data_IF_164987394046
#
_entry.id   IF_164987394046
#
_cell.length_a   1.000
_cell.length_b   1.000
_cell.length_c   1.000
_cell.angle_alpha   90.00
_cell.angle_beta   90.00
_cell.angle_gamma   90.00
#
_symmetry.space_group_name_H-M   'P 1'
#
loop_
_entity.id
_entity.type
_entity.pdbx_description
1 polymer ?
#
# COMPACT_ATOMS: atom_id res chain seq x y z
N UNK A 1 59.06 81.85 52.36
CA UNK A 1 58.05 80.53 52.80
C UNK A 1 57.18 80.71 53.46
N UNK A 2 55.61 80.88 53.25
CA UNK A 2 54.43 80.38 53.80
C UNK A 2 54.09 79.20 54.11
N UNK A 3 54.52 78.57 55.24
CA UNK A 3 54.34 77.53 55.98
C UNK A 3 52.72 77.40 55.71
N UNK A 4 52.15 76.38 54.97
CA UNK A 4 51.12 76.16 55.23
C UNK A 4 50.81 74.79 56.16
N UNK A 5 50.36 75.27 57.45
CA UNK A 5 49.78 74.33 58.85
C UNK A 5 48.93 73.92 58.49
N UNK A 6 49.12 72.51 57.56
CA UNK A 6 48.17 71.41 57.59
C UNK A 6 47.40 70.80 58.78
N UNK A 7 46.26 70.87 58.64
CA UNK A 7 45.74 70.40 59.63
C UNK A 7 45.49 68.92 59.42
N UNK A 8 46.13 68.20 59.73
CA UNK A 8 45.85 66.45 59.22
C UNK A 8 44.88 65.71 60.00
N UNK A 9 44.90 66.07 61.21
CA UNK A 9 43.86 65.57 61.75
C UNK A 9 42.12 65.67 61.08
N UNK A 10 41.85 66.89 60.54
CA UNK A 10 40.76 67.38 60.02
C UNK A 10 40.76 66.46 58.61
N UNK A 11 41.72 66.32 57.95
CA UNK A 11 41.83 65.53 56.67
C UNK A 11 41.53 64.18 56.93
N UNK A 12 42.08 63.70 57.89
CA UNK A 12 42.15 62.27 58.08
C UNK A 12 40.54 62.11 58.61
N UNK A 13 39.76 62.60 59.07
CA UNK A 13 38.58 62.37 59.45
C UNK A 13 37.60 62.87 58.36
N UNK A 14 37.74 63.73 57.89
CA UNK A 14 36.71 63.48 56.70
C UNK A 14 37.37 62.53 55.30
N UNK A 15 38.70 62.26 55.20
CA UNK A 15 38.59 60.85 54.28
C UNK A 15 38.66 59.84 55.04
N UNK A 16 38.23 59.34 56.50
CA UNK A 16 37.75 58.20 56.79
C UNK A 16 36.11 58.39 56.34
N UNK A 17 35.56 59.81 56.84
CA UNK A 17 34.26 59.51 56.78
C UNK A 17 33.93 59.22 55.26
N UNK A 18 34.62 59.65 54.08
CA UNK A 18 33.97 59.68 52.49
C UNK A 18 34.52 58.24 52.44
N UNK A 19 35.40 57.38 53.14
CA UNK A 19 36.07 55.85 52.31
C UNK A 19 34.68 55.24 53.66
N UNK A 20 34.13 55.30 54.38
CA UNK A 20 33.09 54.43 54.93
C UNK A 20 31.85 54.75 54.25
N UNK A 21 31.36 55.86 53.46
CA UNK A 21 30.35 55.99 52.75
C UNK A 21 30.53 55.51 51.03
N UNK A 22 32.03 55.38 50.87
CA UNK A 22 32.40 54.70 49.46
C UNK A 22 31.96 53.47 49.80
N UNK A 23 32.91 52.87 50.90
CA UNK A 23 32.65 51.79 51.28
C UNK A 23 30.33 51.19 51.31
N UNK A 24 29.95 51.60 52.05
CA UNK A 24 28.63 51.77 52.02
C UNK A 24 28.02 51.81 50.82
N UNK A 25 28.55 52.77 49.58
CA UNK A 25 27.32 52.58 48.50
C UNK A 25 27.92 51.32 47.19
N UNK A 26 29.29 51.16 47.62
CA UNK A 26 29.73 49.95 47.09
C UNK A 26 29.26 48.31 47.58
N UNK A 27 29.16 48.34 49.01
CA UNK A 27 27.87 47.57 49.53
C UNK A 27 27.02 47.10 48.68
N UNK A 28 26.17 48.60 48.81
CA UNK A 28 25.03 48.17 48.42
C UNK A 28 24.48 48.38 46.83
N UNK A 29 25.60 48.71 45.81
CA UNK A 29 25.68 48.49 44.68
C UNK A 29 25.65 47.32 44.22
N UNK A 30 27.09 46.24 45.35
CA UNK A 30 27.23 44.99 44.89
C UNK A 30 26.07 43.98 45.18
N UNK A 31 25.49 44.50 46.68
CA UNK A 31 24.03 43.72 46.73
C UNK A 31 23.00 43.46 45.54
N UNK A 32 22.82 44.80 45.50
CA UNK A 32 21.64 45.09 44.39
C UNK A 32 21.91 44.40 42.85
N UNK A 33 23.22 44.56 42.31
CA UNK A 33 23.58 44.68 41.56
C UNK A 33 23.37 42.75 41.29
N UNK A 34 24.05 41.95 42.78
CA UNK A 34 23.93 40.32 42.56
C UNK A 34 22.75 39.98 43.06
N UNK A 35 21.56 40.89 43.14
CA UNK A 35 20.01 40.55 43.03
C UNK A 35 19.46 40.51 42.14
N UNK A 36 20.11 41.59 40.99
CA UNK A 36 19.19 41.72 40.36
C UNK A 36 19.55 40.74 38.73
N UNK A 37 21.19 40.40 39.08
CA UNK A 37 21.61 39.24 37.99
C UNK A 37 21.28 37.93 38.31
N UNK A 38 21.18 37.22 40.19
CA UNK A 38 20.38 36.19 40.12
C UNK A 38 18.72 36.24 39.78
N UNK A 39 18.18 37.09 39.66
CA UNK A 39 16.67 37.54 39.48
C UNK A 39 16.74 36.97 37.71
N UNK A 40 17.30 37.18 36.74
CA UNK A 40 17.66 37.63 35.32
C UNK A 40 17.92 36.07 35.03
N UNK A 41 18.92 35.47 35.66
CA UNK A 41 19.67 34.07 35.83
C UNK A 41 18.15 33.07 35.84
N UNK A 42 17.67 33.54 36.85
CA UNK A 42 16.79 32.16 37.38
C UNK A 42 15.32 32.49 36.34
N UNK A 43 15.24 33.99 36.12
CA UNK A 43 14.20 33.73 34.98
C UNK A 43 14.92 33.02 34.00
N UNK A 44 15.94 33.56 32.95
CA UNK A 44 16.27 32.60 31.86
C UNK A 44 16.53 31.40 32.35
N UNK A 45 16.53 30.79 32.82
CA UNK A 45 16.58 29.50 33.30
C UNK A 45 15.38 28.52 33.51
N UNK A 46 14.37 29.55 34.19
CA UNK A 46 13.06 29.13 33.99
C UNK A 46 12.66 29.01 32.77
N UNK A 47 12.87 29.68 31.87
CA UNK A 47 12.30 29.67 30.74
C UNK A 47 12.68 29.24 29.56
N UNK A 48 14.41 28.71 29.85
CA UNK A 48 14.57 27.77 29.51
C UNK A 48 13.90 25.97 29.43
N UNK A 49 13.70 26.25 31.17
CA UNK A 49 13.29 24.60 31.43
C UNK A 49 11.47 24.84 30.58
N UNK A 50 10.84 25.73 30.72
CA UNK A 50 9.82 26.01 29.92
C UNK A 50 9.93 25.53 28.87
N UNK A 51 10.22 26.05 28.12
CA UNK A 51 10.72 25.93 26.61
C UNK A 51 10.96 24.64 26.15
N UNK A 52 12.29 24.21 27.10
CA UNK A 52 12.28 22.32 26.69
C UNK A 52 11.31 21.65 26.97
N UNK A 53 10.57 21.82 28.48
CA UNK A 53 9.15 20.71 28.64
C UNK A 53 8.56 21.50 27.16
N UNK A 54 8.24 22.42 26.84
CA UNK A 54 7.28 22.91 26.10
C UNK A 54 7.51 22.19 24.59
N UNK A 55 8.53 22.10 23.90
CA UNK A 55 9.48 21.51 23.03
C UNK A 55 9.52 20.11 22.96
N UNK A 56 9.69 19.66 24.13
CA UNK A 56 9.58 17.75 24.23
C UNK A 56 8.00 17.26 24.47
N UNK A 57 7.17 17.73 24.98
CA UNK A 57 5.52 17.61 25.18
C UNK A 57 5.11 17.87 23.41
N UNK A 58 5.60 18.35 22.49
CA UNK A 58 5.22 19.01 21.16
C UNK A 58 5.50 18.08 20.25
N UNK A 59 7.14 17.53 20.67
CA UNK A 59 7.91 16.47 19.90
C UNK A 59 6.88 15.28 20.29
N UNK A 60 6.66 14.92 21.11
CA UNK A 60 6.01 13.64 22.01
C UNK A 60 4.55 13.53 20.80
N UNK A 61 3.79 14.60 21.21
CA UNK A 61 3.08 14.47 20.61
C UNK A 61 2.93 14.46 19.35
N UNK A 62 3.97 15.49 18.58
CA UNK A 62 4.36 14.69 17.02
C UNK A 62 4.50 13.28 16.75
N UNK A 63 5.35 12.88 17.14
CA UNK A 63 5.78 11.74 17.18
C UNK A 63 4.65 10.40 17.67
N UNK A 64 3.33 10.91 18.59
CA UNK A 64 2.42 9.92 19.12
C UNK A 64 1.51 10.10 17.47
N UNK A 65 0.74 11.12 17.08
CA UNK A 65 0.45 11.80 15.65
C UNK A 65 1.10 10.78 14.93
N UNK A 66 1.74 11.01 14.14
CA UNK A 66 2.99 10.21 13.20
C UNK A 66 2.98 8.63 13.10
N UNK A 67 3.09 8.05 14.45
CA UNK A 67 2.88 6.88 15.09
C UNK A 67 1.46 6.26 14.94
N UNK A 68 0.32 7.21 15.14
CA UNK A 68 -1.05 6.48 14.86
C UNK A 68 -1.57 6.34 13.04
N UNK A 69 -0.86 7.80 12.50
CA UNK A 69 -1.17 7.76 11.07
C UNK A 69 -1.00 7.05 10.61
N UNK A 70 0.55 6.23 11.01
CA UNK A 70 0.94 4.97 10.33
C UNK A 70 0.32 3.79 10.73
N UNK A 71 0.21 3.46 11.91
CA UNK A 71 -0.80 2.81 11.98
C UNK A 71 -2.16 2.24 11.57
N UNK A 72 -2.59 3.60 11.03
CA UNK A 72 -4.01 3.60 10.17
C UNK A 72 -3.45 3.37 8.50
N UNK A 73 -2.59 3.77 8.41
CA UNK A 73 -2.65 3.79 6.87
C UNK A 73 -1.96 2.27 6.76
N UNK A 74 -0.82 1.99 7.36
CA UNK A 74 -0.49 0.13 7.20
C UNK A 74 -1.82 -0.71 8.01
N UNK A 75 -2.76 -0.86 8.51
CA UNK A 75 -3.96 -1.52 8.44
C UNK A 75 -4.59 -1.38 7.07
N UNK A 76 -4.56 -0.05 6.95
CA UNK A 76 -5.71 -0.08 5.42
C UNK A 76 -5.35 -0.72 3.93
N UNK A 77 -3.30 -0.55 4.08
CA UNK A 77 -2.76 -1.15 3.15
C UNK A 77 -2.98 -2.12 3.24
N UNK A 78 -2.84 -3.18 4.48
CA UNK A 78 -3.02 -4.63 4.70
C UNK A 78 -4.45 -5.16 4.52
N UNK A 79 -5.41 -4.70 5.11
CA UNK A 79 -7.08 -4.83 4.86
C UNK A 79 -7.17 -5.04 3.23
N UNK A 80 -6.55 -3.63 2.28
CA UNK A 80 -6.80 -3.59 1.21
C UNK A 80 -5.66 -4.70 0.44
N UNK A 81 -4.55 -5.43 0.49
CA UNK A 81 -3.77 -6.10 0.20
C UNK A 81 -4.52 -7.44 0.54
N UNK A 82 -5.32 -7.85 1.85
CA UNK A 82 -5.99 -8.99 2.21
C UNK A 82 -7.02 -8.98 0.95
N UNK A 83 -7.88 -8.19 0.90
CA UNK A 83 -8.48 -8.34 -0.02
C UNK A 83 -7.96 -8.18 -1.25
N UNK A 84 -8.04 -7.86 -1.86
CA UNK A 84 -6.69 -8.41 -3.13
C UNK A 84 -6.30 -9.66 -3.55
N UNK A 85 -5.76 -10.51 -2.47
CA UNK A 85 -5.91 -11.77 -2.14
C UNK A 85 -6.76 -12.13 -2.52
N UNK A 86 -7.56 -12.40 -1.75
CA UNK A 86 -8.67 -12.92 -1.58
C UNK A 86 -9.79 -13.45 -3.24
N UNK A 87 -9.89 -11.55 -4.14
CA UNK A 87 -10.22 -11.64 -5.12
C UNK A 87 -9.30 -12.02 -6.32
N UNK A 88 -8.26 -12.08 -6.32
CA UNK A 88 -6.93 -13.11 -7.20
C UNK A 88 -7.13 -14.11 -7.02
N UNK A 89 -7.05 -14.96 -5.47
CA UNK A 89 -7.36 -16.78 -5.57
C UNK A 89 -8.97 -17.23 -5.85
N UNK A 90 -9.87 -16.53 -5.77
CA UNK A 90 -10.83 -16.68 -6.25
C UNK A 90 -11.38 -16.65 -7.83
N UNK A 91 -10.97 -15.71 -8.45
CA UNK A 91 -10.31 -15.42 -10.04
C UNK A 91 -9.94 -16.61 -10.69
N UNK A 92 -8.58 -16.68 -9.90
CA UNK A 92 -7.53 -18.03 -10.54
C UNK A 92 -8.59 -19.11 -10.62
N UNK A 93 -8.83 -19.99 -9.56
CA UNK A 93 -9.97 -20.82 -9.47
C UNK A 93 -10.83 -20.58 -10.93
N UNK A 94 -11.49 -19.42 -10.77
CA UNK A 94 -12.36 -19.55 -11.94
C UNK A 94 -11.88 -20.03 -13.49
N UNK A 95 -10.49 -18.96 -13.95
CA UNK A 95 -9.88 -19.41 -14.72
C UNK A 95 -9.14 -20.93 -14.65
N UNK A 96 -9.00 -21.52 -14.17
CA UNK A 96 -8.86 -22.90 -14.16
C UNK A 96 -9.92 -24.03 -14.14
N UNK A 97 -10.94 -23.45 -13.92
CA UNK A 97 -12.12 -24.30 -14.10
C UNK A 97 -12.58 -23.93 -15.66
N UNK A 98 -12.70 -22.76 -16.03
CA UNK A 98 -12.49 -22.33 -17.40
C UNK A 98 -11.82 -23.10 -18.57
N UNK A 99 -10.42 -23.13 -18.09
CA UNK A 99 -9.56 -23.51 -18.56
C UNK A 99 -9.78 -25.54 -18.85
N UNK A 100 -10.11 -26.65 -17.67
CA UNK A 100 -10.40 -27.60 -17.51
C UNK A 100 -11.72 -27.77 -18.30
N UNK A 101 -12.85 -27.08 -18.39
CA UNK A 101 -13.87 -27.12 -19.09
C UNK A 101 -13.44 -27.22 -20.69
N UNK A 102 -13.26 -26.08 -20.81
CA UNK A 102 -12.53 -26.33 -22.11
C UNK A 102 -11.55 -27.09 -22.66
N UNK A 103 -10.89 -27.38 -22.30
CA UNK A 103 -10.24 -28.41 -22.74
C UNK A 103 -11.20 -29.92 -23.17
N UNK A 104 -11.56 -30.29 -22.10
CA UNK A 104 -12.43 -31.45 -21.81
C UNK A 104 -13.59 -30.82 -23.45
N UNK A 105 -14.11 -29.77 -23.36
CA UNK A 105 -15.08 -29.90 -24.20
C UNK A 105 -14.84 -30.04 -26.18
N UNK A 106 -13.00 -29.36 -25.69
CA UNK A 106 -12.60 -29.10 -27.14
C UNK A 106 -11.48 -30.45 -27.49
N UNK A 107 -11.77 -31.58 -26.78
CA UNK A 107 -10.94 -32.43 -27.13
C UNK A 107 -10.52 -32.69 -27.89
N UNK A 108 -9.58 -33.36 -28.41
CA UNK A 108 -9.77 -34.30 -30.04
C UNK A 108 -10.33 -35.54 -29.89
N UNK A 109 -9.90 -36.25 -28.78
CA UNK A 109 -10.46 -37.34 -28.87
C UNK A 109 -11.29 -37.28 -27.27
N UNK A 110 -12.34 -38.16 -27.34
CA UNK A 110 -13.33 -38.17 -25.97
C UNK A 110 -13.87 -39.43 -26.05
N UNK A 111 -14.04 -40.15 -24.56
CA UNK A 111 -14.68 -41.60 -24.07
C UNK A 111 -16.08 -41.19 -24.42
N UNK A 112 -16.73 -41.98 -24.61
CA UNK A 112 -18.44 -41.83 -25.10
C UNK A 112 -18.55 -42.99 -24.10
N UNK A 113 -19.57 -43.02 -23.06
CA UNK A 113 -20.36 -43.27 -21.76
C UNK A 113 -21.57 -44.03 -21.94
N UNK A 114 -21.97 -43.13 -22.27
CA UNK A 114 -23.83 -43.61 -22.17
C UNK A 114 -24.20 -43.06 -23.80
N UNK A 115 -24.30 -41.79 -24.01
CA UNK A 115 -24.88 -41.26 -25.64
C UNK A 115 -23.96 -39.90 -25.74
N UNK A 116 -23.53 -39.59 -27.17
CA UNK A 116 -22.79 -38.65 -27.66
C UNK A 116 -22.74 -37.70 -27.47
N UNK A 117 -24.55 -37.31 -27.82
CA UNK A 117 -24.98 -35.99 -27.98
C UNK A 117 -25.26 -35.28 -26.65
N UNK A 118 -25.85 -36.22 -25.91
CA UNK A 118 -25.38 -35.78 -24.54
C UNK A 118 -24.78 -35.40 -23.78
N UNK A 119 -23.84 -36.21 -24.02
CA UNK A 119 -22.96 -35.68 -22.65
C UNK A 119 -21.98 -34.56 -23.84
N UNK A 120 -22.14 -34.39 -25.10
CA UNK A 120 -21.39 -33.27 -26.22
C UNK A 120 -22.69 -31.89 -25.35
N UNK A 121 -23.76 -32.20 -25.29
CA UNK A 121 -24.61 -30.66 -24.41
C UNK A 121 -24.00 -30.43 -23.58
N UNK A 122 -23.49 -31.45 -22.31
CA UNK A 122 -23.33 -31.23 -21.10
C UNK A 122 -21.40 -30.91 -21.45
N UNK A 123 -20.71 -31.22 -22.22
CA UNK A 123 -19.90 -30.66 -22.21
C UNK A 123 -19.92 -28.76 -22.29
N UNK A 124 -20.53 -28.39 -23.83
CA UNK A 124 -20.90 -27.34 -23.95
C UNK A 124 -21.42 -26.43 -22.69
N UNK A 125 -22.29 -26.56 -22.23
CA UNK A 125 -23.27 -26.37 -21.12
C UNK A 125 -22.14 -25.80 -20.05
N UNK A 126 -21.25 -27.05 -19.50
CA UNK A 126 -20.47 -26.74 -18.47
C UNK A 126 -19.16 -25.74 -18.79
N UNK A 127 -18.48 -25.75 -19.78
CA UNK A 127 -17.46 -24.43 -20.59
C UNK A 127 -18.47 -23.01 -20.45
N UNK A 128 -19.78 -23.31 -21.08
CA UNK A 128 -20.72 -22.09 -21.22
C UNK A 128 -20.56 -21.59 -19.59
N UNK A 129 -20.92 -22.06 -18.68
CA UNK A 129 -21.30 -22.29 -17.48
C UNK A 129 -20.01 -21.42 -16.75
N UNK A 130 -18.95 -22.13 -16.76
CA UNK A 130 -17.46 -21.70 -16.44
C UNK A 130 -16.91 -20.23 -16.89
N UNK A 131 -17.37 -20.28 -18.14
CA UNK A 131 -16.82 -19.05 -18.79
C UNK A 131 -17.82 -17.65 -18.80
N UNK A 132 -19.30 -17.71 -18.28
CA UNK A 132 -19.82 -17.00 -17.90
C UNK A 132 -19.55 -16.61 -15.96
N UNK A 133 -19.15 -17.77 -15.69
CA UNK A 133 -18.45 -17.30 -13.83
C UNK A 133 -17.46 -16.44 -13.90
N UNK A 134 -16.43 -17.03 -14.54
CA UNK A 134 -15.24 -16.17 -15.02
C UNK A 134 -15.15 -14.48 -15.12
N UNK A 135 -15.75 -14.65 -16.23
CA UNK A 135 -16.60 -13.10 -17.05
C UNK A 135 -17.40 -12.03 -15.70
N UNK A 136 -18.20 -12.56 -14.92
CA UNK A 136 -19.21 -11.93 -14.11
C UNK A 136 -17.78 -12.07 -13.06
N UNK A 137 -17.46 -12.61 -12.41
CA UNK A 137 -16.39 -12.53 -11.85
C UNK A 137 -15.44 -11.45 -11.45
N UNK A 138 -14.64 -11.71 -12.80
CA UNK A 138 -13.82 -10.64 -13.54
C UNK A 138 -14.31 -8.87 -13.44
N UNK A 139 -15.63 -9.03 -14.09
CA UNK A 139 -15.77 -7.91 -14.26
C UNK A 139 -16.87 -6.94 -13.45
N UNK A 140 -17.16 -7.86 -12.28
CA UNK A 140 -17.33 -7.27 -10.80
C UNK A 140 -16.14 -6.82 -9.58
N UNK A 141 -15.24 -7.58 -10.29
CA UNK A 141 -14.01 -7.30 -9.70
C UNK A 141 -12.57 -6.20 -10.27
N UNK A 142 -12.91 -6.09 -11.75
CA UNK A 142 -11.66 -5.27 -12.45
C UNK A 142 -11.48 -4.44 -11.84
N UNK A 143 -11.96 -3.46 -10.11
CA UNK A 143 -11.23 -2.29 -10.05
C UNK A 143 -9.74 -2.58 -8.82
N UNK A 144 -9.97 -4.08 -8.70
CA UNK A 144 -8.81 -4.35 -8.04
C UNK A 144 -7.45 -4.90 -8.61
N UNK A 145 -7.14 -4.73 -9.67
CA UNK A 145 -6.17 -5.21 -10.73
C UNK A 145 -5.43 -3.67 -11.33
N UNK A 146 -4.35 -4.30 -11.72
CA UNK A 146 -3.57 -3.46 -12.50
C UNK A 146 -4.52 -2.90 -13.67
N UNK A 147 -3.95 -1.86 -14.79
CA UNK A 147 -4.36 -1.91 -16.06
C UNK A 147 -3.53 -2.99 -17.15
N UNK A 148 -2.49 -3.24 -16.45
CA UNK A 148 -1.65 -4.15 -17.44
C UNK A 148 -2.27 -5.82 -17.65
N UNK A 149 -2.45 -5.73 -15.94
CA UNK A 149 -3.21 -7.38 -15.70
C UNK A 149 -4.61 -7.26 -16.74
N UNK A 150 -5.28 -6.02 -16.02
CA UNK A 150 -6.75 -6.02 -17.10
C UNK A 150 -6.51 -6.56 -18.56
N UNK A 151 -5.48 -5.90 -19.21
CA UNK A 151 -5.15 -6.05 -20.28
C UNK A 151 -5.01 -7.99 -20.99
N UNK A 152 -4.40 -8.68 -19.87
CA UNK A 152 -4.12 -9.77 -20.01
C UNK A 152 -4.88 -10.47 -19.63
N UNK A 153 -6.37 -10.49 -18.42
CA UNK A 153 -6.94 -10.98 -18.38
C UNK A 153 -8.30 -10.96 -19.69
N UNK A 154 -8.23 -9.70 -20.38
CA UNK A 154 -8.95 -9.31 -21.46
C UNK A 154 -8.60 -10.15 -22.82
N UNK A 155 -7.42 -10.21 -23.13
CA UNK A 155 -6.66 -11.46 -23.88
C UNK A 155 -6.96 -12.48 -23.77
N UNK A 156 -7.05 -13.05 -22.44
CA UNK A 156 -7.38 -14.39 -21.95
C UNK A 156 -8.60 -14.98 -22.50
N UNK A 157 -9.42 -14.12 -21.75
CA UNK A 157 -11.16 -13.82 -22.24
C UNK A 157 -11.37 -13.84 -23.80
N UNK A 158 -10.75 -13.26 -24.31
CA UNK A 158 -11.08 -13.52 -25.92
C UNK A 158 -10.65 -14.81 -26.87
N UNK A 159 -9.23 -15.03 -26.11
CA UNK A 159 -8.48 -15.99 -26.66
C UNK A 159 -9.54 -17.32 -26.02
N UNK A 160 -10.09 -17.29 -25.02
CA UNK A 160 -11.32 -19.01 -24.60
C UNK A 160 -12.94 -18.28 -25.44
N UNK A 161 -13.45 -17.52 -25.76
CA UNK A 161 -14.33 -17.06 -26.66
C UNK A 161 -14.25 -17.26 -27.95
N UNK A 162 -12.92 -16.85 -28.75
CA UNK A 162 -12.79 -17.19 -29.60
C UNK A 162 -12.69 -18.94 -29.95
N UNK A 163 -12.12 -19.82 -29.10
CA UNK A 163 -11.94 -21.25 -29.25
C UNK A 163 -13.43 -21.43 -29.29
N UNK A 164 -14.24 -21.21 -28.37
CA UNK A 164 -15.54 -21.73 -27.55
C UNK A 164 -16.81 -21.45 -29.30
N UNK A 165 -16.23 -20.28 -29.85
CA UNK A 165 -16.84 -19.85 -30.86
C UNK A 165 -16.42 -21.01 -32.43
N UNK A 166 -15.13 -20.88 -32.58
CA UNK A 166 -14.65 -21.61 -33.18
C UNK A 166 -15.26 -23.48 -33.47
N UNK A 167 -15.05 -23.68 -31.95
CA UNK A 167 -16.04 -25.11 -31.88
C UNK A 167 -17.79 -24.96 -31.95
N UNK A 168 -17.85 -23.99 -31.95
CA UNK A 168 -19.75 -24.39 -32.29
C UNK A 168 -19.66 -24.26 -33.24
N UNK A 169 -19.30 -23.73 -34.14
CA UNK A 169 -19.30 -23.19 -35.60
C UNK A 169 -18.50 -24.47 -35.81
N UNK A 170 -17.96 -25.11 -35.94
CA UNK A 170 -17.14 -26.39 -36.23
C UNK A 170 -18.56 -27.10 -36.24
N UNK A 171 -19.60 -26.78 -35.92
CA UNK A 171 -20.98 -27.59 -36.21
C UNK A 171 -21.28 -28.12 -35.34
N UNK A 172 -20.47 -29.09 -34.10
CA UNK A 172 -21.18 -29.85 -32.61
C UNK A 172 -22.50 -29.45 -32.43
N UNK A 173 -22.81 -28.24 -32.88
CA UNK A 173 -24.10 -27.65 -32.67
C UNK A 173 -25.47 -28.64 -33.31
N UNK A 174 -26.25 -29.85 -32.69
CA UNK A 174 -27.33 -30.64 -33.07
C UNK A 174 -28.77 -29.85 -33.80
N UNK A 175 -28.83 -30.24 -34.43
CA UNK A 175 -30.52 -29.81 -35.59
C UNK A 175 -30.77 -29.31 -36.72
N UNK A 176 -29.89 -29.23 -37.23
CA UNK A 176 -29.91 -29.13 -38.86
C UNK A 176 -29.67 -30.25 -39.96
N UNK A 177 -30.57 -31.00 -40.55
CA UNK A 177 -30.90 -32.08 -41.13
C UNK A 177 -29.87 -31.61 -42.44
N UNK A 178 -28.93 -32.09 -42.24
CA UNK A 178 -27.43 -31.56 -43.29
C UNK A 178 -26.62 -31.46 -42.81
N UNK A 179 -25.75 -32.35 -41.54
CA UNK A 179 -24.84 -31.94 -40.91
C UNK A 179 -23.46 -32.98 -41.27
N UNK A 180 -22.48 -31.81 -41.05
CA UNK A 180 -20.88 -32.27 -41.28
C UNK A 180 -20.15 -32.09 -40.65
N UNK A 181 -19.29 -32.09 -39.56
CA UNK A 181 -18.51 -31.92 -38.87
C UNK A 181 -17.76 -30.76 -39.47
N UNK A 182 -17.25 -29.65 -39.43
CA UNK A 182 -15.52 -28.70 -39.70
C UNK A 182 -14.40 -29.64 -38.65
N UNK A 183 -13.88 -30.76 -38.67
CA UNK A 183 -12.93 -31.07 -38.21
C UNK A 183 -11.59 -30.23 -37.91
N UNK A 184 -11.38 -29.02 -38.75
CA UNK A 184 -10.50 -27.99 -39.11
C UNK A 184 -10.86 -27.13 -38.13
N UNK A 185 -11.87 -26.00 -37.53
CA UNK A 185 -12.40 -25.48 -36.74
C UNK A 185 -12.30 -26.26 -35.52
N UNK A 186 -12.93 -27.61 -34.97
CA UNK A 186 -12.28 -28.00 -34.08
C UNK A 186 -11.47 -28.48 -33.50
N UNK A 187 -10.07 -28.40 -34.51
CA UNK A 187 -9.07 -28.80 -34.21
C UNK A 187 -8.15 -27.77 -33.59
N UNK A 188 -8.48 -26.13 -34.84
CA UNK A 188 -8.33 -24.88 -34.04
C UNK A 188 -8.81 -24.41 -32.77
N UNK A 189 -9.86 -25.07 -32.54
CA UNK A 189 -10.35 -24.71 -30.94
C UNK A 189 -9.82 -24.87 -29.79
N UNK A 190 -9.17 -26.84 -29.88
CA UNK A 190 -8.35 -27.83 -29.43
C UNK A 190 -6.81 -27.04 -29.45
N UNK A 191 -6.42 -26.09 -30.37
CA UNK A 191 -4.96 -25.95 -30.81
C UNK A 191 -4.86 -24.36 -29.47
N UNK A 192 -6.05 -23.21 -29.61
CA UNK A 192 -5.93 -22.31 -28.63
C UNK A 192 -5.71 -22.59 -27.12
N UNK A 193 -6.79 -23.86 -26.74
CA UNK A 193 -6.99 -24.01 -25.37
C UNK A 193 -5.15 -24.78 -24.90
N UNK A 194 -4.83 -25.48 -25.54
CA UNK A 194 -3.38 -26.22 -25.17
C UNK A 194 -2.46 -25.72 -26.00
N UNK A 195 -2.31 -24.80 -26.34
CA UNK A 195 -1.31 -24.42 -26.63
C UNK A 195 -1.33 -22.61 -26.61
N UNK A 196 -2.03 -21.99 -27.24
CA UNK A 196 -1.80 -20.44 -26.84
C UNK A 196 -2.58 -19.89 -25.75
N UNK A 197 -3.41 -20.37 -24.88
CA UNK A 197 -4.11 -20.21 -23.38
C UNK A 197 -2.99 -20.52 -22.17
N UNK A 198 -2.59 -21.74 -22.26
CA UNK A 198 -1.43 -21.93 -21.21
C UNK A 198 -0.26 -20.87 -21.27
N UNK A 199 0.31 -20.21 -22.34
CA UNK A 199 0.94 -19.19 -22.63
C UNK A 199 1.10 -17.95 -21.85
N UNK A 200 -0.61 -17.61 -22.29
CA UNK A 200 -1.53 -16.51 -21.04
C UNK A 200 -1.47 -16.41 -19.43
N UNK A 201 -2.11 -17.93 -19.24
CA UNK A 201 -2.03 -18.11 -18.20
C UNK A 201 -0.81 -18.03 -17.29
N UNK A 202 0.49 -18.38 -18.27
CA UNK A 202 1.36 -18.64 -17.53
C UNK A 202 2.26 -17.13 -16.77
N UNK A 203 2.11 -15.61 -17.90
CA UNK A 203 2.26 -14.61 -17.75
C UNK A 203 1.47 -14.17 -16.47
N UNK A 204 0.00 -14.64 -16.09
CA UNK A 204 -0.94 -14.28 -15.00
C UNK A 204 -0.43 -14.88 -13.70
N UNK A 205 -0.18 -15.83 -14.28
CA UNK A 205 0.10 -16.38 -12.77
C UNK A 205 1.78 -16.31 -12.37
N UNK A 206 2.75 -15.65 -13.11
CA UNK A 206 3.64 -14.78 -12.70
C UNK A 206 3.28 -13.66 -12.07
N UNK A 207 2.42 -12.63 -12.17
CA UNK A 207 1.97 -11.77 -11.95
C UNK A 207 1.07 -11.64 -10.69
N UNK A 208 0.88 -12.72 -10.75
CA UNK A 208 -0.02 -13.52 -9.55
C UNK A 208 1.19 -14.03 -8.19
N UNK A 209 1.74 -14.12 -8.56
CA UNK A 209 2.87 -14.99 -7.80
C UNK A 209 3.90 -13.75 -6.90
N UNK A 210 3.98 -12.52 -7.67
CA UNK A 210 4.84 -11.77 -7.30
C UNK A 210 4.01 -11.16 -6.63
N UNK A 211 2.48 -10.43 -6.49
CA UNK A 211 1.93 -9.99 -5.66
C UNK A 211 1.77 -10.75 -4.72
N UNK A 212 1.60 -12.37 -4.28
CA UNK A 212 2.10 -13.01 -3.57
C UNK A 212 2.87 -12.95 -2.72
N UNK A 213 3.65 -12.32 -3.24
CA UNK A 213 5.52 -12.97 -2.44
C UNK A 213 6.33 -13.79 -2.83
N UNK A 214 5.62 -14.51 -3.55
CA UNK A 214 6.09 -15.99 -4.11
C UNK A 214 7.13 -16.10 -5.11
N UNK A 215 8.50 -16.19 -4.30
CA UNK A 215 9.92 -16.10 -5.79
C UNK A 215 9.92 -17.61 -6.00
#
# INVERSE_FOLDING_TARGET
MIGIDINWSEILANVSVYALLIGAASWVAKALGEQFLKMRFRAYEKELETKSVEFKAQLDRSLEQFRAELQLANTKDSRLHEKRMLVLESLYQKIVSLNLALKDMTATLKFIHVDADQEEDERIKTASQAYDAFIKYYTENKIFFSLESCAQLDALRNSYFDSMQQYNASGFIMGSNGFRPDFGKAQMASEIVRKSIPLVMQNIENDFRQLLGVR
#
